data_IF_041741373535
#
_entry.id   IF_041741373535
#
_cell.length_a   1.000
_cell.length_b   1.000
_cell.length_c   1.000
_cell.angle_alpha   90.00
_cell.angle_beta   90.00
_cell.angle_gamma   90.00
#
_symmetry.space_group_name_H-M   'P 1'
#
loop_
_entity.id
_entity.type
_entity.pdbx_description
1 polymer ?
#
# COMPACT_ATOMS: atom_id res chain seq x y z
N UNK A 1 12.55 25.51 -3.94
CA UNK A 1 12.58 24.58 -3.25
C UNK A 1 11.42 23.44 -3.19
N UNK A 2 10.56 23.42 -3.55
CA UNK A 2 9.26 22.38 -4.02
C UNK A 2 10.13 21.41 -5.14
N UNK A 3 10.96 21.91 -6.47
CA UNK A 3 11.01 21.41 -7.78
C UNK A 3 12.62 20.56 -7.30
N UNK A 4 13.38 21.43 -5.85
CA UNK A 4 14.47 20.80 -5.90
C UNK A 4 14.35 19.67 -5.14
N UNK A 5 13.93 19.39 -4.31
CA UNK A 5 12.91 18.44 -3.38
C UNK A 5 12.73 17.13 -4.24
N UNK A 6 11.42 17.29 -5.40
CA UNK A 6 10.52 16.79 -6.40
C UNK A 6 12.41 15.92 -7.08
N UNK A 7 13.34 17.14 -7.32
CA UNK A 7 14.67 16.24 -8.28
C UNK A 7 15.59 15.30 -7.54
N UNK A 8 15.45 15.84 -6.10
CA UNK A 8 16.28 15.16 -4.95
C UNK A 8 15.44 13.43 -4.76
N UNK A 9 14.00 13.71 -5.14
CA UNK A 9 13.57 12.28 -4.84
C UNK A 9 12.93 11.44 -6.12
N UNK A 10 13.68 12.04 -7.34
CA UNK A 10 13.55 11.48 -8.42
C UNK A 10 15.22 10.81 -9.22
N UNK A 11 15.88 11.71 -8.35
CA UNK A 11 17.61 11.28 -8.39
C UNK A 11 18.10 10.49 -7.41
N UNK A 12 17.21 10.38 -6.35
CA UNK A 12 17.39 9.28 -4.77
C UNK A 12 17.47 7.13 -5.59
N UNK A 13 18.17 7.02 -5.60
CA UNK A 13 18.38 5.78 -5.92
C UNK A 13 17.82 4.42 -5.29
N UNK A 14 17.74 4.95 -3.88
CA UNK A 14 17.21 3.75 -3.22
C UNK A 14 15.77 3.55 -3.29
N UNK A 15 14.69 4.91 -2.79
CA UNK A 15 13.49 4.97 -3.01
C UNK A 15 13.23 4.87 -4.21
N UNK A 16 13.65 5.19 -5.77
CA UNK A 16 13.54 4.24 -6.86
C UNK A 16 13.79 3.18 -7.18
N UNK A 17 14.46 2.08 -6.06
CA UNK A 17 14.33 0.55 -5.80
C UNK A 17 12.82 0.26 -5.53
N UNK A 18 12.81 1.00 -4.28
CA UNK A 18 11.97 0.50 -3.52
C UNK A 18 9.97 0.73 -4.54
N UNK A 19 10.08 1.63 -5.02
CA UNK A 19 9.13 2.23 -5.37
C UNK A 19 8.82 1.26 -7.55
N UNK A 20 10.10 0.48 -7.66
CA UNK A 20 10.04 0.26 -8.73
C UNK A 20 9.57 -1.28 -8.49
N UNK A 21 10.06 -1.96 -7.36
CA UNK A 21 9.91 -3.55 -6.49
C UNK A 21 8.05 -3.49 -6.34
N UNK A 22 7.67 -2.38 -6.02
CA UNK A 22 6.35 -2.49 -5.50
C UNK A 22 5.58 -2.24 -6.99
N UNK A 23 5.95 -1.41 -7.99
CA UNK A 23 5.06 -1.71 -9.29
C UNK A 23 5.17 -2.93 -9.61
N UNK A 24 6.32 -2.92 -10.06
CA UNK A 24 6.65 -4.88 -10.75
C UNK A 24 5.69 -5.93 -9.98
N UNK A 25 5.86 -5.94 -8.31
CA UNK A 25 5.02 -6.91 -8.19
C UNK A 25 3.01 -6.35 -8.64
N UNK A 26 3.02 -5.10 -8.29
CA UNK A 26 1.95 -4.51 -9.04
C UNK A 26 1.14 -5.21 -10.33
N UNK A 27 2.63 -4.91 -11.14
CA UNK A 27 1.93 -5.45 -12.70
C UNK A 27 1.97 -6.84 -12.58
N UNK A 28 2.72 -7.75 -11.52
CA UNK A 28 2.19 -9.10 -11.85
C UNK A 28 0.81 -9.45 -11.03
N UNK A 29 0.57 -8.84 -10.14
CA UNK A 29 -0.72 -8.54 -9.60
C UNK A 29 -1.82 -8.85 -10.59
N UNK A 30 -2.19 -7.43 -10.82
CA UNK A 30 -2.69 -7.30 -12.23
C UNK A 30 -2.84 -8.09 -13.36
N UNK A 31 -1.71 -8.08 -13.41
CA UNK A 31 -1.55 -9.33 -14.78
C UNK A 31 -1.85 -10.71 -14.68
N UNK A 32 -2.30 -11.30 -13.36
CA UNK A 32 -3.34 -12.56 -13.12
C UNK A 32 -5.16 -12.26 -13.83
N UNK A 33 -5.18 -11.16 -13.10
CA UNK A 33 -6.42 -11.06 -13.80
C UNK A 33 -7.05 -10.18 -15.09
N UNK A 34 -5.84 -9.88 -15.78
CA UNK A 34 -6.22 -8.96 -16.61
C UNK A 34 -5.79 -9.90 -17.97
N UNK A 35 -6.36 -9.42 -19.19
CA UNK A 35 -5.74 -9.89 -20.27
C UNK A 35 -3.87 -9.90 -20.92
N UNK A 36 -3.75 -11.30 -20.80
CA UNK A 36 -2.28 -10.77 -21.84
C UNK A 36 -1.88 -9.99 -22.52
N UNK A 37 -1.10 -8.95 -22.42
CA UNK A 37 -0.43 -8.01 -23.00
C UNK A 37 -1.61 -6.56 -22.94
N UNK A 38 -2.07 -7.08 -21.69
CA UNK A 38 -3.33 -5.58 -21.63
C UNK A 38 -3.07 -4.82 -20.09
N UNK A 39 -1.49 -5.00 -19.59
CA UNK A 39 -1.32 -4.31 -18.43
C UNK A 39 -0.31 -3.09 -18.89
N UNK A 40 -0.47 -1.93 -18.14
CA UNK A 40 0.48 -0.82 -18.46
C UNK A 40 0.71 -0.17 -17.08
N UNK A 41 1.81 0.44 -17.47
CA UNK A 41 2.15 1.77 -16.76
C UNK A 41 1.50 2.98 -17.52
N UNK A 42 0.85 3.63 -16.71
CA UNK A 42 0.15 4.94 -17.21
C UNK A 42 0.88 6.07 -16.82
N UNK A 43 1.27 6.57 -15.69
CA UNK A 43 2.04 7.44 -15.18
C UNK A 43 3.38 6.76 -14.25
N UNK A 44 4.15 7.74 -14.06
CA UNK A 44 4.93 7.70 -13.25
C UNK A 44 5.32 9.17 -12.73
N UNK A 45 5.32 9.31 -11.88
CA UNK A 45 5.85 11.03 -11.23
C UNK A 45 6.09 10.98 -10.09
N UNK A 46 6.30 12.67 -9.66
CA UNK A 46 6.80 13.10 -8.46
C UNK A 46 4.99 13.63 -7.52
N UNK A 47 4.32 13.44 -6.90
CA UNK A 47 3.13 13.89 -6.36
C UNK A 47 3.64 14.46 -5.20
N UNK A 48 3.06 15.61 -5.05
CA UNK A 48 3.73 16.62 -3.35
C UNK A 48 2.22 16.70 -3.08
N UNK A 49 2.53 15.80 -1.79
CA UNK A 49 0.91 16.53 -0.46
C UNK A 49 1.35 17.80 0.45
N UNK A 50 0.49 17.41 1.43
CA UNK A 50 0.61 19.05 2.05
C UNK A 50 1.76 18.80 3.09
N UNK A 51 2.16 17.62 3.45
CA UNK A 51 3.28 17.63 4.06
C UNK A 51 4.51 16.64 3.66
N UNK A 52 4.48 16.28 2.58
CA UNK A 52 5.45 14.44 1.85
C UNK A 52 5.26 14.67 0.45
N UNK A 53 5.65 14.34 -0.31
CA UNK A 53 6.32 13.67 -1.44
C UNK A 53 6.29 12.92 -1.93
N UNK A 54 5.52 11.86 -3.01
CA UNK A 54 6.13 10.68 -2.89
C UNK A 54 6.01 10.05 -4.75
N UNK A 55 7.25 9.34 -4.82
CA UNK A 55 6.80 8.49 -5.96
C UNK A 55 5.69 7.81 -5.73
N UNK A 56 5.31 7.92 -7.09
CA UNK A 56 4.12 7.55 -8.02
C UNK A 56 3.94 6.80 -9.31
N UNK A 57 2.91 5.67 -9.14
CA UNK A 57 2.75 5.41 -10.74
C UNK A 57 1.68 4.37 -10.44
N UNK A 58 0.50 4.86 -11.80
CA UNK A 58 -0.50 4.42 -11.96
C UNK A 58 -0.43 3.36 -13.34
N UNK A 59 -0.87 1.96 -12.87
CA UNK A 59 -1.01 0.70 -13.26
C UNK A 59 -2.20 0.35 -13.98
N UNK A 60 -2.07 0.01 -14.67
CA UNK A 60 -3.76 -0.28 -15.84
C UNK A 60 -3.76 -1.21 -16.04
N UNK A 61 -4.76 -2.49 -16.24
CA UNK A 61 -5.39 -3.66 -16.94
C UNK A 61 -6.46 -3.90 -17.20
N UNK A 62 -6.95 -3.99 -18.42
CA UNK A 62 -8.16 -5.13 -19.16
C UNK A 62 -8.71 -6.53 -18.47
N UNK A 63 -9.41 -6.27 -17.31
CA UNK A 63 -9.69 -7.35 -17.00
C UNK A 63 -10.69 -8.12 -17.85
N UNK A 64 -10.20 -9.67 -17.42
CA UNK A 64 -10.82 -10.87 -18.28
C UNK A 64 -12.20 -11.50 -18.20
N UNK A 65 -12.77 -11.58 -19.00
CA UNK A 65 -14.16 -11.65 -19.04
C UNK A 65 -15.32 -12.84 -17.85
N UNK A 66 -14.23 -13.78 -17.58
CA UNK A 66 -14.57 -14.40 -16.06
C UNK A 66 -14.25 -13.84 -14.79
N UNK A 67 -13.52 -12.46 -15.01
CA UNK A 67 -12.82 -12.10 -13.55
C UNK A 67 -14.25 -10.89 -12.93
N UNK A 68 -14.67 -11.03 -11.77
CA UNK A 68 -15.16 -9.86 -11.42
C UNK A 68 -14.18 -9.03 -10.44
N UNK A 69 -15.28 -8.29 -9.74
CA UNK A 69 -15.02 -7.46 -8.80
C UNK A 69 -13.89 -8.31 -7.35
N UNK A 70 -14.71 -9.05 -7.30
CA UNK A 70 -14.25 -9.98 -5.92
C UNK A 70 -12.80 -10.48 -5.88
N UNK A 71 -13.11 -11.16 -7.18
CA UNK A 71 -11.63 -11.99 -7.64
C UNK A 71 -10.88 -10.91 -8.04
N UNK A 72 -10.86 -9.45 -8.40
CA UNK A 72 -9.64 -8.06 -8.95
C UNK A 72 -9.51 -8.41 -7.17
N UNK A 73 -10.19 -7.93 -6.41
CA UNK A 73 -9.72 -7.57 -5.11
C UNK A 73 -8.68 -8.27 -4.19
N UNK A 74 -9.03 -9.69 -4.47
CA UNK A 74 -8.59 -10.94 -3.76
C UNK A 74 -6.83 -11.13 -4.34
N UNK A 75 -7.13 -10.91 -5.58
CA UNK A 75 -5.91 -10.63 -6.66
C UNK A 75 -5.10 -9.91 -5.87
N UNK A 76 -5.41 -8.62 -6.15
CA UNK A 76 -4.63 -7.70 -5.54
C UNK A 76 -4.03 -6.76 -4.49
N UNK A 77 -4.78 -7.56 -3.41
CA UNK A 77 -5.20 -7.35 -1.94
C UNK A 77 -4.43 -8.39 -1.16
N UNK A 78 -4.23 -8.33 0.22
CA UNK A 78 -3.00 -6.89 0.64
C UNK A 78 -2.04 -6.48 -0.24
N UNK A 79 -2.51 -4.68 -0.67
CA UNK A 79 -1.18 -4.22 -1.09
C UNK A 79 0.34 -4.37 -0.90
N UNK A 80 1.17 -4.24 -1.97
CA UNK A 80 2.57 -4.45 -1.75
C UNK A 80 2.71 -3.54 -0.86
N UNK A 81 2.50 -2.17 -0.29
CA UNK A 81 2.94 -1.25 0.19
C UNK A 81 3.42 -1.23 2.10
N UNK A 82 2.28 -2.46 2.36
CA UNK A 82 1.36 -3.62 3.49
C UNK A 82 2.26 -3.90 3.93
N UNK A 83 2.83 -5.33 2.69
CA UNK A 83 3.11 -6.26 3.13
C UNK A 83 4.24 -6.46 2.80
N UNK A 84 4.66 -6.16 1.34
CA UNK A 84 6.66 -6.68 0.77
C UNK A 84 6.27 -7.55 -0.19
N UNK A 85 7.40 -7.50 -0.85
CA UNK A 85 7.88 -8.72 -2.07
C UNK A 85 9.05 -9.59 -1.75
N UNK A 86 9.27 -10.95 -1.81
CA UNK A 86 7.40 -11.65 -2.23
C UNK A 86 6.45 -11.38 -0.93
N UNK A 87 5.58 -11.68 -1.39
CA UNK A 87 3.94 -10.90 -0.74
C UNK A 87 4.38 -12.41 0.34
N UNK A 88 3.70 -13.38 -0.25
CA UNK A 88 4.39 -14.81 1.11
C UNK A 88 4.92 -14.90 1.89
N UNK A 89 5.78 -14.66 1.68
CA UNK A 89 7.33 -15.10 2.92
C UNK A 89 7.18 -13.60 3.70
N UNK A 90 6.89 -11.94 3.28
CA UNK A 90 6.84 -11.67 4.07
C UNK A 90 5.48 -11.21 4.85
N UNK A 91 4.59 -11.39 4.41
CA UNK A 91 3.34 -12.14 5.17
C UNK A 91 3.44 -12.74 6.80
N UNK A 92 4.47 -14.06 5.90
CA UNK A 92 4.61 -15.04 7.29
C UNK A 92 5.29 -14.63 8.33
N UNK A 93 6.65 -13.61 7.77
CA UNK A 93 7.23 -13.10 8.51
C UNK A 93 6.92 -11.81 9.39
N UNK A 94 5.80 -11.49 8.96
CA UNK A 94 5.02 -10.40 9.68
C UNK A 94 3.93 -11.11 11.56
N UNK A 95 3.83 -12.02 10.75
CA UNK A 95 2.97 -13.05 11.57
C UNK A 95 3.63 -13.34 12.64
N UNK A 96 4.81 -13.97 12.37
CA UNK A 96 5.45 -14.40 13.23
C UNK A 96 6.15 -13.78 14.13
N UNK A 97 6.41 -12.25 13.94
CA UNK A 97 7.04 -11.34 14.43
C UNK A 97 5.96 -10.63 15.19
N UNK A 98 4.62 -10.05 14.99
CA UNK A 98 4.04 -9.27 15.73
C UNK A 98 3.29 -10.66 15.89
N UNK A 99 2.94 -11.52 16.31
CA UNK A 99 2.17 -12.24 16.92
C UNK A 99 0.60 -12.09 17.41
N UNK A 100 0.25 -11.51 17.11
CA UNK A 100 -1.58 -10.86 16.58
C UNK A 100 -1.58 -10.31 15.39
N UNK A 101 -3.09 -10.28 15.35
CA UNK A 101 -3.72 -10.29 14.21
C UNK A 101 -3.59 -8.89 14.00
N UNK A 102 -3.36 -7.68 12.80
CA UNK A 102 -3.55 -6.54 12.40
C UNK A 102 -5.15 -5.69 12.95
N UNK A 103 -6.19 -6.57 12.97
CA UNK A 103 -7.34 -6.10 13.02
C UNK A 103 -7.39 -5.41 12.02
N UNK A 104 -8.22 -4.27 11.50
CA UNK A 104 -8.71 -3.79 10.33
C UNK A 104 -7.32 -2.79 10.04
N UNK A 105 -6.56 -2.59 10.13
CA UNK A 105 -5.08 -1.74 9.77
C UNK A 105 -4.33 -2.14 9.15
N UNK A 106 -4.07 -1.85 7.72
CA UNK A 106 -3.82 -2.67 6.18
C UNK A 106 -4.74 -3.21 6.09
N UNK A 107 -5.66 -3.44 6.51
CA UNK A 107 -7.31 -3.49 5.74
C UNK A 107 -7.40 -2.61 5.05
N UNK A 108 -8.64 -2.56 3.74
CA UNK A 108 -9.25 -1.44 3.13
C UNK A 108 -10.75 -1.78 2.71
N UNK A 109 -10.90 -0.41 3.02
CA UNK A 109 -12.80 0.17 3.22
C UNK A 109 -12.84 0.75 1.71
N UNK A 110 -13.96 0.57 1.24
CA UNK A 110 -14.30 1.23 -0.17
C UNK A 110 -15.48 0.98 -0.47
N UNK A 111 -15.96 1.09 -1.74
CA UNK A 111 -17.21 1.21 -2.66
C UNK A 111 -17.32 0.25 -3.32
N UNK A 112 -18.57 0.02 -4.00
CA UNK A 112 -18.68 -0.76 -5.47
C UNK A 112 -20.39 -0.09 -5.65
N UNK A 113 -20.39 -0.28 -6.96
CA UNK A 113 -22.06 0.03 -7.24
C UNK A 113 -22.05 -1.35 -8.09
N UNK A 114 -23.00 -2.09 -7.64
CA UNK A 114 -23.68 -3.03 -8.59
C UNK A 114 -24.55 -2.68 -9.76
N UNK A 115 -24.92 -2.07 -10.06
CA UNK A 115 -25.43 -1.41 -11.52
C UNK A 115 -24.07 -1.46 -12.39
N UNK A 116 -23.03 -1.02 -12.13
CA UNK A 116 -21.81 -1.15 -12.99
C UNK A 116 -20.57 -1.08 -13.39
N UNK A 117 -20.54 -2.40 -11.95
CA UNK A 117 -19.37 -2.84 -11.53
C UNK A 117 -18.41 -1.73 -11.14
N UNK A 118 -18.43 -0.81 -11.15
CA UNK A 118 -17.51 0.26 -10.75
C UNK A 118 -17.10 -0.01 -9.28
N UNK A 119 -15.85 0.50 -8.43
CA UNK A 119 -15.68 -0.04 -7.11
C UNK A 119 -14.33 1.22 -6.89
N UNK A 120 -13.71 1.54 -5.66
CA UNK A 120 -12.24 2.18 -5.49
C UNK A 120 -12.32 2.00 -3.52
N UNK A 121 -10.96 1.39 -3.84
CA UNK A 121 -10.63 0.74 -2.64
C UNK A 121 -9.16 1.16 -1.77
N UNK A 122 -9.11 1.79 -0.40
CA UNK A 122 -8.03 2.40 -0.24
C UNK A 122 -7.30 0.99 0.70
N UNK A 123 -5.97 1.52 1.09
CA UNK A 123 -5.20 0.68 1.86
C UNK A 123 -5.68 1.20 3.49
N UNK A 124 -6.25 0.78 4.60
CA UNK A 124 -6.33 1.33 6.13
C UNK A 124 -5.15 1.84 6.89
N UNK A 125 -4.33 2.55 6.33
CA UNK A 125 -3.61 3.31 7.08
C UNK A 125 -4.06 4.74 7.69
N UNK A 126 -3.26 5.33 8.71
CA UNK A 126 -3.21 6.91 8.91
C UNK A 126 -5.32 6.62 9.77
N UNK A 127 -5.27 5.78 10.31
CA UNK A 127 -7.12 5.35 10.39
C UNK A 127 -7.03 4.64 12.04
N UNK A 128 -7.93 5.51 12.82
CA UNK A 128 -8.24 5.14 14.25
C UNK A 128 -9.24 4.31 14.18
N UNK A 129 -8.68 3.02 14.90
CA UNK A 129 -9.79 1.60 15.04
C UNK A 129 -10.46 2.66 16.88
N UNK A 130 -11.67 2.87 16.77
CA UNK A 130 -12.58 3.50 17.79
C UNK A 130 -13.25 1.45 18.75
N UNK A 131 -13.06 1.71 19.68
CA UNK A 131 -13.80 0.58 20.34
C UNK A 131 -14.48 0.80 21.60
N UNK A 132 -15.90 0.40 21.48
CA UNK A 132 -16.55 0.75 22.76
C UNK A 132 -16.34 -0.42 23.88
N UNK A 133 -16.36 -0.30 24.65
CA UNK A 133 -16.56 -1.36 25.78
C UNK A 133 -17.44 -0.57 27.18
N UNK A 134 -18.29 -1.01 27.71
CA UNK A 134 -19.48 -0.39 28.49
C UNK A 134 -19.86 1.39 27.36
N UNK A 135 -19.42 1.88 28.43
CA UNK A 135 -19.45 3.50 28.31
C UNK A 135 -18.55 4.02 27.77
N UNK A 136 -17.05 2.94 28.30
CA UNK A 136 -15.94 3.98 27.59
C UNK A 136 -15.59 3.55 26.33
N UNK A 137 -15.07 4.18 25.60
CA UNK A 137 -14.37 4.70 23.89
C UNK A 137 -13.08 4.40 24.09
N UNK A 138 -12.36 3.13 23.59
CA UNK A 138 -11.13 3.39 23.51
C UNK A 138 -10.36 3.18 21.98
N UNK A 139 -9.67 4.33 21.16
CA UNK A 139 -8.96 4.17 20.34
C UNK A 139 -7.72 3.93 20.10
N UNK A 140 -7.61 3.05 18.58
CA UNK A 140 -5.96 2.53 18.30
C UNK A 140 -5.50 3.50 16.99
N UNK A 141 -4.49 3.61 17.03
CA UNK A 141 -3.84 4.05 15.69
C UNK A 141 -2.89 3.12 15.93
N UNK A 142 -2.42 2.70 14.61
CA UNK A 142 -0.96 1.71 14.08
C UNK A 142 -0.35 2.67 12.93
N UNK A 143 1.17 2.33 13.16
CA UNK A 143 2.25 3.09 11.62
C UNK A 143 2.93 1.62 11.46
N UNK A 144 3.65 2.03 10.72
CA UNK A 144 4.62 1.19 10.27
C UNK A 144 5.42 1.54 9.26
N UNK A 145 6.82 0.49 8.77
CA UNK A 145 7.42 1.31 7.48
C UNK A 145 7.57 -0.17 6.74
N UNK A 146 8.20 0.00 5.58
CA UNK A 146 8.99 -0.96 5.04
C UNK A 146 10.17 -1.35 5.35
N UNK A 147 10.71 -2.91 5.63
CA UNK A 147 12.57 -2.82 5.87
C UNK A 147 12.78 -3.50 4.52
N UNK A 148 14.01 -2.86 4.46
CA UNK A 148 14.95 -2.94 3.18
C UNK A 148 16.34 -3.83 3.48
N UNK A 149 16.92 -4.00 3.15
CA UNK A 149 18.64 -4.61 3.76
C UNK A 149 19.25 -3.36 4.31
N UNK A 150 19.03 -2.26 3.48
CA UNK A 150 19.84 -0.83 4.11
C UNK A 150 18.98 0.11 5.37
N UNK A 151 18.08 -0.49 5.50
CA UNK A 151 17.02 -0.19 6.86
C UNK A 151 18.16 0.06 7.82
N UNK A 152 18.11 0.84 8.69
CA UNK A 152 18.47 1.50 10.29
C UNK A 152 17.34 1.22 10.62
N UNK A 153 17.18 0.11 12.25
CA UNK A 153 16.12 0.27 12.87
C UNK A 153 15.79 1.20 14.10
N UNK A 154 16.86 1.82 14.22
CA UNK A 154 16.18 3.33 15.39
C UNK A 154 15.62 4.22 14.17
N UNK A 155 15.91 4.44 13.30
CA UNK A 155 15.37 5.18 12.01
C UNK A 155 14.00 4.98 11.79
N UNK A 156 13.93 3.71 11.78
CA UNK A 156 12.19 2.86 11.24
C UNK A 156 11.06 3.13 12.22
N UNK A 157 11.85 2.62 13.78
CA UNK A 157 11.18 2.95 14.70
C UNK A 157 10.66 4.68 15.06
N UNK A 158 11.51 5.37 14.60
CA UNK A 158 11.11 6.85 14.80
C UNK A 158 10.09 7.38 13.98
N UNK A 159 10.14 6.86 12.37
CA UNK A 159 9.64 7.05 11.13
C UNK A 159 7.79 6.45 11.85
N UNK A 160 7.89 4.93 12.32
CA UNK A 160 6.98 4.56 12.68
C UNK A 160 5.72 5.40 13.87
N UNK A 161 6.69 5.98 14.95
CA UNK A 161 5.97 6.31 15.60
C UNK A 161 5.46 8.03 15.26
N UNK A 162 6.08 8.70 14.32
CA UNK A 162 5.71 10.19 13.33
C UNK A 162 5.11 9.64 13.00
N UNK A 163 4.70 8.67 11.91
CA UNK A 163 3.63 8.45 11.55
C UNK A 163 1.88 8.09 11.97
N UNK A 164 2.25 7.66 13.25
CA UNK A 164 1.42 7.29 14.41
C UNK A 164 0.56 8.28 15.09
N UNK A 165 1.64 9.68 15.62
CA UNK A 165 1.07 10.76 16.20
C UNK A 165 0.64 11.99 14.87
N UNK A 166 0.56 11.47 13.79
CA UNK A 166 0.15 12.38 12.76
C UNK A 166 -1.27 12.10 12.16
#
# INVERSE_FOLDING_TARGET
>A
EELLLREDMISDRKERAEHRMLVDLMRNDVGQIAYPNQVWVERFDVEAYAEVQHLVSRIKGKLKENIDLFDAIENVFPGGSITGCPRTVVCAAIDELEQKPRSFWTGSMGWFNPLNGDSSWNILIRTAELHKKGNVWNSRVTAGGGITIASNPKSEVAEAKWKANA
#
